data_IF_503497384122
#
_entry.id   IF_503497384122
#
_cell.length_a   1.000
_cell.length_b   1.000
_cell.length_c   1.000
_cell.angle_alpha   90.00
_cell.angle_beta   90.00
_cell.angle_gamma   90.00
#
_symmetry.space_group_name_H-M   'P 1'
#
loop_
_entity.id
_entity.type
_entity.pdbx_description
1 polymer ?
#
# COMPACT_ATOMS: atom_id res chain seq x y z
N UNK A 1 -20.49 -8.08 -3.52
CA UNK A 1 -19.31 -7.49 -3.22
C UNK A 1 -18.65 -7.08 -3.93
N UNK A 2 -18.43 -5.39 -3.56
CA UNK A 2 -17.30 -5.09 -4.28
C UNK A 2 -15.30 -5.71 -3.83
N UNK A 3 -15.12 -6.64 -4.97
CA UNK A 3 -13.58 -7.01 -4.99
C UNK A 3 -12.76 -5.81 -3.82
N UNK A 4 -12.20 -6.99 -3.33
CA UNK A 4 -10.66 -5.82 -1.99
C UNK A 4 -9.43 -6.28 -2.88
N UNK A 5 -8.55 -5.44 -3.17
CA UNK A 5 -7.21 -5.46 -3.49
C UNK A 5 -6.69 -4.84 -2.33
N UNK A 6 -5.22 -6.03 -2.29
CA UNK A 6 -4.02 -5.62 -1.01
C UNK A 6 -2.99 -5.45 -2.19
N UNK A 7 -2.82 -3.65 -1.96
CA UNK A 7 -1.87 -3.64 -2.55
C UNK A 7 -0.49 -3.35 -1.78
N UNK A 8 -0.23 -4.65 -1.19
CA UNK A 8 1.12 -4.87 -0.53
C UNK A 8 1.71 -6.52 -0.68
N UNK A 9 2.85 -6.35 -0.60
CA UNK A 9 3.61 -7.13 -1.19
C UNK A 9 3.99 -8.46 0.37
N UNK A 10 3.32 -8.21 1.73
CA UNK A 10 3.47 -8.45 3.39
C UNK A 10 2.93 -9.29 3.23
N UNK A 11 3.16 -10.79 3.17
CA UNK A 11 2.63 -11.76 3.76
C UNK A 11 2.13 -11.76 5.44
N UNK A 12 2.56 -10.88 5.76
CA UNK A 12 1.78 -10.81 7.64
C UNK A 12 0.08 -9.84 7.30
N UNK A 13 0.17 -9.08 6.44
CA UNK A 13 -0.92 -8.55 5.93
C UNK A 13 -1.62 -9.38 5.55
N UNK A 14 -1.22 -10.16 4.72
CA UNK A 14 -2.10 -10.85 4.04
C UNK A 14 -2.60 -12.01 5.18
N UNK A 15 -2.20 -12.20 5.49
CA UNK A 15 -2.47 -13.55 6.76
C UNK A 15 -3.78 -12.44 7.63
N UNK A 16 -3.70 -11.33 7.99
CA UNK A 16 -4.21 -10.69 9.03
C UNK A 16 -5.96 -10.22 8.42
N UNK A 17 -5.70 -9.80 7.31
CA UNK A 17 -6.89 -9.93 6.61
C UNK A 17 -7.49 -11.28 6.38
N UNK A 18 -6.88 -12.45 6.10
CA UNK A 18 -7.32 -13.79 6.23
C UNK A 18 -8.15 -14.33 7.48
N UNK A 19 -7.34 -13.50 8.72
CA UNK A 19 -7.72 -14.29 9.82
C UNK A 19 -9.34 -13.29 10.23
N UNK A 20 -9.51 -11.56 9.28
CA UNK A 20 -10.58 -11.45 9.42
C UNK A 20 -12.37 -11.83 8.42
N UNK A 21 -11.45 -13.14 7.62
CA UNK A 21 -12.28 -14.27 7.06
C UNK A 21 -12.70 -13.02 5.83
N UNK A 22 -11.34 -12.37 5.22
CA UNK A 22 -11.36 -11.33 3.75
C UNK A 22 -10.30 -12.23 3.44
N UNK A 23 -10.51 -11.91 1.93
CA UNK A 23 -9.73 -12.81 0.35
C UNK A 23 -9.45 -11.78 -0.53
N UNK A 24 -8.46 -10.88 0.23
CA UNK A 24 -7.98 -9.87 -1.44
C UNK A 24 -7.28 -10.53 -1.98
N UNK A 25 -7.77 -10.06 -3.43
CA UNK A 25 -6.84 -9.96 -4.57
C UNK A 25 -5.19 -9.31 -4.50
N UNK A 26 -4.26 -9.98 -4.24
CA UNK A 26 -3.33 -8.98 -4.46
C UNK A 26 -2.63 -8.75 -5.53
N UNK A 27 -2.11 -7.16 -5.38
CA UNK A 27 -1.91 -6.04 -6.59
C UNK A 27 -0.48 -5.42 -6.33
N UNK A 28 0.46 -6.25 -6.71
CA UNK A 28 1.94 -5.84 -7.24
C UNK A 28 2.17 -4.97 -7.59
N UNK A 29 3.27 -4.29 -7.10
CA UNK A 29 3.85 -2.82 -8.49
C UNK A 29 4.13 -3.83 -9.44
N UNK A 30 4.09 -2.91 -10.95
CA UNK A 30 4.37 -3.55 -12.56
C UNK A 30 5.78 -3.63 -12.70
N UNK A 31 6.92 -4.26 -13.14
CA UNK A 31 8.02 -4.04 -13.43
C UNK A 31 8.61 -2.79 -13.39
N UNK A 32 8.28 -1.61 -14.06
CA UNK A 32 8.44 -0.61 -14.80
C UNK A 32 7.91 0.31 -13.40
N UNK A 33 7.64 0.20 -12.31
CA UNK A 33 6.87 1.15 -11.43
C UNK A 33 8.14 0.59 -10.38
N UNK A 34 8.49 1.97 -9.64
CA UNK A 34 9.88 1.76 -8.59
C UNK A 34 8.59 2.33 -7.12
N UNK A 35 8.36 1.24 -6.93
CA UNK A 35 7.81 1.85 -5.60
C UNK A 35 8.27 1.91 -4.20
N UNK A 36 9.17 1.72 -4.33
CA UNK A 36 10.62 1.60 -3.34
C UNK A 36 10.84 3.35 -3.72
N UNK A 37 10.97 3.94 -4.41
CA UNK A 37 10.90 5.46 -4.32
C UNK A 37 9.63 6.14 -3.71
N UNK A 38 8.94 5.69 -3.86
CA UNK A 38 7.94 6.38 -2.55
C UNK A 38 7.74 6.40 -1.05
N UNK A 39 9.17 5.73 -0.72
CA UNK A 39 9.59 5.51 0.51
C UNK A 39 10.94 6.28 0.99
N UNK A 40 11.09 7.18 0.16
CA UNK A 40 12.40 8.36 0.10
C UNK A 40 11.79 9.05 1.37
N UNK A 41 12.49 9.31 2.75
CA UNK A 41 12.42 10.45 3.91
C UNK A 41 12.82 11.24 3.44
N UNK A 42 11.89 12.11 4.04
CA UNK A 42 12.10 13.93 3.70
C UNK A 42 13.26 14.55 4.57
N UNK A 43 13.85 15.65 4.38
CA UNK A 43 14.79 15.96 5.72
C UNK A 43 13.90 16.53 6.56
N UNK A 44 14.15 15.68 7.99
CA UNK A 44 13.05 16.87 9.27
C UNK A 44 11.83 16.22 8.91
N UNK A 45 11.35 15.56 8.21
CA UNK A 45 9.94 14.47 8.45
C UNK A 45 9.67 13.69 9.81
N UNK A 46 8.85 14.09 10.41
CA UNK A 46 8.40 12.91 11.36
C UNK A 46 8.06 11.77 11.15
N UNK A 47 8.47 11.08 12.04
CA UNK A 47 7.81 9.72 11.44
C UNK A 47 6.21 9.03 11.35
N UNK A 48 5.18 9.60 12.14
CA UNK A 48 4.25 10.11 11.65
C UNK A 48 3.51 10.83 10.30
N UNK A 49 4.11 11.69 10.33
CA UNK A 49 4.32 12.44 8.93
C UNK A 49 4.40 11.38 8.04
N UNK A 50 5.64 10.81 7.79
CA UNK A 50 6.47 10.16 7.12
C UNK A 50 5.45 8.42 6.41
N UNK A 51 4.99 7.96 7.88
CA UNK A 51 3.74 7.00 7.59
C UNK A 51 2.95 6.77 6.98
N UNK A 52 2.16 8.50 6.96
CA UNK A 52 1.00 8.88 6.86
C UNK A 52 1.07 9.49 4.71
N UNK A 53 2.02 9.85 4.56
CA UNK A 53 2.30 10.18 3.54
C UNK A 53 2.68 9.44 2.14
N UNK A 54 3.62 8.47 3.17
CA UNK A 54 3.99 7.02 2.46
C UNK A 54 2.92 6.01 2.18
N UNK A 55 2.08 6.06 3.19
CA UNK A 55 0.44 5.05 2.84
C UNK A 55 -0.01 6.13 1.43
N UNK A 56 -0.02 7.24 1.80
CA UNK A 56 -1.01 7.72 0.53
C UNK A 56 -0.39 7.42 -0.69
N UNK A 57 0.47 8.04 -0.98
CA UNK A 57 1.63 7.82 -2.01
C UNK A 57 1.73 6.26 -2.68
N UNK A 58 1.81 5.70 -1.94
CA UNK A 58 1.43 3.59 -2.12
C UNK A 58 -0.30 3.63 -2.83
N UNK A 59 -1.20 4.17 -2.20
CA UNK A 59 -2.81 4.03 -2.15
C UNK A 59 -2.72 4.93 -3.88
N UNK A 60 -2.33 6.09 -4.13
CA UNK A 60 -2.07 7.01 -5.48
C UNK A 60 -1.40 6.30 -6.48
N UNK A 61 -0.47 5.42 -6.31
CA UNK A 61 0.04 4.37 -7.13
C UNK A 61 -0.50 3.29 -7.45
N UNK A 62 -0.97 2.86 -6.24
CA UNK A 62 -2.07 1.80 -7.00
C UNK A 62 -3.14 1.47 -7.31
N UNK A 63 -4.20 2.84 -7.18
CA UNK A 63 -5.28 3.75 -7.69
C UNK A 63 -5.00 3.70 -9.56
N UNK A 64 -3.47 4.46 -9.48
CA UNK A 64 -3.28 4.40 -11.14
C UNK A 64 -3.13 3.26 -11.59
N UNK A 65 -2.54 2.36 -11.00
CA UNK A 65 -2.38 0.78 -11.38
C UNK A 65 -3.59 0.32 -12.13
N UNK A 66 -4.36 0.09 -10.98
CA UNK A 66 -5.63 -0.57 -11.41
C UNK A 66 -6.48 0.47 -12.19
N UNK A 67 -6.30 1.77 -12.43
CA UNK A 67 -6.90 2.26 -14.11
C UNK A 67 -6.21 1.72 -14.62
N UNK A 68 -5.29 1.80 -15.02
CA UNK A 68 -3.83 1.27 -16.39
C UNK A 68 -4.08 -0.32 -16.58
N UNK A 69 -4.73 -1.05 -15.46
CA UNK A 69 -4.33 -2.94 -15.91
C UNK A 69 -6.36 -2.72 -16.42
N UNK A 70 -6.43 -1.77 -15.91
CA UNK A 70 -8.35 -2.00 -16.64
C UNK A 70 -8.97 -2.99 -15.37
N UNK A 71 -8.94 -3.06 -14.37
CA UNK A 71 -9.33 -3.98 -13.37
C UNK A 71 -10.92 -3.63 -12.66
N UNK A 72 -11.26 -4.28 -12.50
CA UNK A 72 -13.05 -3.83 -12.13
C UNK A 72 -12.66 -2.58 -10.34
N UNK A 73 -13.44 -2.39 -10.23
CA UNK A 73 -13.93 -1.35 -9.78
C UNK A 73 -14.15 -1.59 -8.31
N UNK A 74 -13.01 -1.52 -6.94
CA UNK A 74 -13.25 -2.12 -5.61
C UNK A 74 -12.53 -1.46 -4.77
N UNK A 75 -12.17 -1.95 -3.60
CA UNK A 75 -11.56 -1.21 -2.69
C UNK A 75 -10.27 -1.47 -2.54
N UNK A 76 -9.22 -0.60 -2.70
CA UNK A 76 -7.65 -1.03 -2.71
C UNK A 76 -7.32 -1.07 -1.42
N UNK A 77 -6.75 -1.62 -0.76
CA UNK A 77 -5.97 -1.38 0.69
C UNK A 77 -4.76 -1.40 0.67
N UNK A 78 -4.06 -0.13 1.27
CA UNK A 78 -2.63 -0.26 1.08
C UNK A 78 -2.27 0.61 2.75
N UNK A 79 -0.98 0.01 3.40
CA UNK A 79 -0.50 0.28 4.55
C UNK A 79 0.69 0.33 4.75
N UNK A 80 1.30 1.53 5.09
CA UNK A 80 2.81 1.52 5.55
C UNK A 80 2.99 1.38 7.19
N UNK A 81 4.62 0.52 7.61
CA UNK A 81 4.59 0.34 8.99
C UNK A 81 5.92 1.46 9.50
N UNK A 82 5.83 2.27 10.09
CA UNK A 82 7.39 2.91 10.86
C UNK A 82 7.51 2.51 12.23
N UNK A 83 8.53 2.33 12.68
CA UNK A 83 9.70 2.58 14.04
C UNK A 83 10.21 3.29 14.50
N UNK A 84 9.77 4.05 15.22
CA UNK A 84 10.67 5.50 15.51
C UNK A 84 11.13 5.17 16.97
N UNK A 85 12.16 5.72 17.34
CA UNK A 85 12.78 6.12 18.84
C UNK A 85 13.48 7.77 18.94
N UNK A 86 12.95 8.25 19.54
CA UNK A 86 13.42 9.18 20.46
C UNK A 86 13.31 10.37 19.45
N UNK A 87 11.69 10.37 18.93
CA UNK A 87 11.40 11.29 17.84
C UNK A 87 9.76 11.17 18.27
#
# INVERSE_FOLDING_TARGET
MKPLYLASQSPRRLQLLEQLGLQPTLMTPEPHEDAEALEVVSPGEAPSTYVQRVTRLKLDASLRRMKWLGWPAGVVLCADTTVAQGR
#
